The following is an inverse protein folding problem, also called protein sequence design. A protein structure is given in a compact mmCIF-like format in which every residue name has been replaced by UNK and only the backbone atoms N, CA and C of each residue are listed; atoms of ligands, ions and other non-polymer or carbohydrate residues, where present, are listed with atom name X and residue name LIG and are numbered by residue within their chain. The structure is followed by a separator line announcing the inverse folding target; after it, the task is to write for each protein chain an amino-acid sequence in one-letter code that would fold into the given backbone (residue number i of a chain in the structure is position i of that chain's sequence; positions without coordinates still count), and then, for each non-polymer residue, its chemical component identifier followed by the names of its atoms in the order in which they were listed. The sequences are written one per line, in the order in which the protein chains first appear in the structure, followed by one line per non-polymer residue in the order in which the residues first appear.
data_IF_313539062763
#
_entry.id   IF_313539062763
#
_cell.length_a   1.000
_cell.length_b   1.000
_cell.length_c   1.000
_cell.angle_alpha   90.00
_cell.angle_beta   90.00
_cell.angle_gamma   90.00
#
_symmetry.space_group_name_H-M   'P 1'
#
loop_
_entity.id
_entity.type
_entity.pdbx_description
1 polymer ?
#
# COMPACT_ATOMS: atom_id res chain seq x y z
N UNK A 1 28.32 2.11 36.59
CA UNK A 1 29.09 1.09 35.74
C UNK A 1 27.25 0.41 34.95
N UNK A 2 27.12 0.11 34.14
CA UNK A 2 27.65 0.49 32.59
C UNK A 2 26.78 1.33 31.99
N UNK A 3 27.21 2.17 31.32
CA UNK A 3 27.14 2.35 29.45
C UNK A 3 27.45 1.13 28.19
N UNK A 4 26.77 1.03 28.08
CA UNK A 4 26.73 -0.10 26.32
C UNK A 4 26.18 0.23 24.87
N UNK A 5 26.50 1.49 24.38
CA UNK A 5 26.44 1.24 22.56
C UNK A 5 25.76 0.75 22.16
N UNK A 6 24.68 1.19 21.34
CA UNK A 6 24.30 2.15 20.34
C UNK A 6 25.05 1.56 19.30
N UNK A 7 23.77 2.02 17.91
CA UNK A 7 23.81 2.04 16.82
C UNK A 7 23.94 0.85 15.50
N UNK A 8 22.96 0.24 14.91
CA UNK A 8 22.90 -0.03 13.47
C UNK A 8 21.31 0.72 12.64
N UNK A 9 22.13 1.17 11.62
CA UNK A 9 21.68 2.63 11.36
C UNK A 9 20.74 2.12 10.17
N UNK A 10 19.72 2.44 9.49
CA UNK A 10 19.09 2.95 8.25
C UNK A 10 18.85 1.41 6.99
N UNK A 11 17.80 1.96 5.93
CA UNK A 11 16.87 2.50 5.52
C UNK A 11 15.63 1.34 4.73
N UNK A 12 14.34 1.94 5.20
CA UNK A 12 13.86 3.03 4.63
C UNK A 12 12.22 3.35 4.78
N UNK A 13 12.34 4.10 5.27
CA UNK A 13 11.34 5.16 5.19
C UNK A 13 10.73 5.83 3.90
N UNK A 14 9.87 5.71 3.99
CA UNK A 14 9.25 6.43 2.83
C UNK A 14 8.63 7.85 3.35
N UNK A 15 9.39 9.02 3.45
CA UNK A 15 9.54 10.28 3.53
C UNK A 15 8.80 10.88 2.51
N UNK A 16 7.30 11.48 3.00
CA UNK A 16 6.63 12.21 2.14
C UNK A 16 6.68 13.66 3.16
N UNK A 17 7.62 14.50 2.30
CA UNK A 17 8.01 15.91 3.37
C UNK A 17 7.34 16.65 2.07
N UNK A 18 6.49 17.20 2.60
CA UNK A 18 5.49 18.40 2.42
C UNK A 18 5.58 19.06 3.60
N UNK A 19 6.13 20.16 3.92
CA UNK A 19 6.00 20.95 4.94
C UNK A 19 5.70 20.81 6.24
N UNK A 20 6.75 21.56 6.96
CA UNK A 20 6.71 21.44 8.23
C UNK A 20 5.89 20.59 9.71
N UNK A 21 4.89 19.67 9.34
CA UNK A 21 4.68 19.01 10.13
C UNK A 21 5.77 17.89 10.22
N UNK A 22 6.11 17.54 11.52
CA UNK A 22 6.75 16.48 11.70
C UNK A 22 5.97 15.26 12.29
N UNK A 23 4.98 14.53 11.19
CA UNK A 23 4.16 13.59 11.44
C UNK A 23 5.25 12.30 11.34
N UNK A 24 5.02 11.83 12.91
CA UNK A 24 5.60 10.51 13.09
C UNK A 24 5.04 9.84 12.74
N UNK A 25 4.32 9.08 11.27
CA UNK A 25 3.98 8.37 10.45
C UNK A 25 4.64 7.08 10.85
N UNK A 26 4.34 6.45 12.37
CA UNK A 26 4.39 5.19 12.05
C UNK A 26 4.18 4.33 10.47
N UNK A 27 5.43 4.24 9.70
CA UNK A 27 5.04 3.28 8.72
C UNK A 27 4.47 1.76 8.81
N UNK A 28 3.50 1.81 9.21
CA UNK A 28 2.51 0.19 8.92
C UNK A 28 2.05 1.31 7.52
N UNK A 29 2.89 1.57 6.22
CA UNK A 29 2.96 0.78 5.32
C UNK A 29 3.03 -0.69 5.60
N UNK A 30 2.02 -1.63 6.03
CA UNK A 30 1.56 -3.12 5.22
C UNK A 30 3.58 -3.47 5.46
N UNK A 31 3.71 -3.80 6.64
CA UNK A 31 5.24 -4.29 6.97
C UNK A 31 4.60 -5.75 6.93
N UNK A 32 3.67 -5.85 6.10
CA UNK A 32 3.27 -7.48 6.49
C UNK A 32 4.14 -8.51 6.35
N UNK A 33 4.49 -9.21 7.44
CA UNK A 33 5.98 -10.36 7.77
C UNK A 33 5.90 -10.72 6.07
N UNK A 34 7.25 -10.77 5.29
CA UNK A 34 7.06 -11.48 4.16
C UNK A 34 6.55 -12.49 4.04
N UNK A 35 5.40 -12.96 3.52
CA UNK A 35 4.98 -13.93 3.51
C UNK A 35 5.81 -14.91 2.69
N UNK A 36 5.65 -16.08 4.13
CA UNK A 36 6.46 -17.23 3.70
C UNK A 36 6.87 -17.94 2.24
N UNK A 37 5.72 -17.50 1.87
CA UNK A 37 5.65 -18.17 -0.01
C UNK A 37 5.74 -16.65 -0.71
N UNK A 38 6.33 -15.65 -0.70
CA UNK A 38 6.78 -14.29 -0.85
C UNK A 38 8.44 -15.15 -1.46
N UNK A 39 8.61 -15.77 -2.72
CA UNK A 39 9.70 -16.25 -3.40
C UNK A 39 11.01 -15.33 -3.82
N UNK A 40 10.64 -14.06 -4.46
CA UNK A 40 10.50 -13.24 -5.50
C UNK A 40 11.33 -12.01 -4.82
N UNK A 41 10.11 -11.68 -3.48
CA UNK A 41 10.63 -10.41 -2.53
C UNK A 41 9.61 -9.42 -3.51
N UNK A 42 8.89 -9.50 -3.76
CA UNK A 42 8.07 -8.62 -4.60
C UNK A 42 7.32 -7.89 -3.57
N UNK A 43 6.73 -8.36 -2.31
CA UNK A 43 5.92 -7.99 -1.20
C UNK A 43 4.06 -8.56 -1.28
N UNK A 44 3.89 -9.85 -2.86
CA UNK A 44 3.15 -10.81 -2.88
C UNK A 44 3.15 -12.16 -3.19
N UNK A 45 2.38 -13.06 -2.91
CA UNK A 45 1.82 -14.08 -3.15
C UNK A 45 1.68 -14.60 -4.37
N UNK A 46 1.87 -14.52 -5.44
CA UNK A 46 0.93 -14.55 -6.95
C UNK A 46 1.83 -15.64 -7.74
N UNK A 47 1.04 -15.82 -8.59
CA UNK A 47 1.64 -16.31 -9.76
C UNK A 47 3.33 -16.29 -10.33
N UNK A 48 3.73 -15.40 -10.33
CA UNK A 48 4.76 -15.44 -10.32
C UNK A 48 5.95 -16.20 -9.21
N UNK A 49 5.90 -16.33 -8.03
CA UNK A 49 6.04 -17.01 -6.73
C UNK A 49 5.76 -18.25 -6.99
N UNK A 50 4.63 -18.76 -7.89
CA UNK A 50 3.78 -20.17 -8.15
C UNK A 50 5.07 -20.73 -9.31
N UNK A 51 5.45 -20.08 -9.81
CA UNK A 51 6.59 -20.09 -11.32
C UNK A 51 8.04 -20.81 -10.98
N UNK A 52 8.67 -20.02 -9.36
CA UNK A 52 9.33 -20.27 -8.83
C UNK A 52 9.93 -21.44 -8.17
N UNK A 53 8.63 -21.58 -7.21
CA UNK A 53 8.26 -22.82 -6.99
C UNK A 53 8.06 -24.03 -7.64
N UNK A 54 7.63 -24.11 -8.81
CA UNK A 54 7.27 -25.13 -9.52
C UNK A 54 8.67 -25.78 -10.00
N UNK A 55 9.55 -24.65 -10.61
CA UNK A 55 10.85 -24.48 -10.97
C UNK A 55 11.67 -25.71 -10.23
N UNK A 56 11.58 -26.06 -8.74
CA UNK A 56 12.58 -26.67 -7.90
C UNK A 56 11.43 -27.53 -7.08
N UNK A 57 10.32 -27.96 -7.98
CA UNK A 57 8.79 -29.24 -7.14
C UNK A 57 10.30 -30.30 -7.30
N UNK A 58 9.76 -31.56 -6.52
CA UNK A 58 10.98 -32.45 -6.15
C UNK A 58 12.50 -32.49 -5.57
N UNK A 59 12.70 -31.51 -5.58
CA UNK A 59 14.21 -31.55 -4.93
C UNK A 59 14.01 -31.24 -4.21
N UNK A 60 15.50 -32.10 -3.22
CA UNK A 60 15.44 -31.08 -1.80
C UNK A 60 15.35 -29.79 -1.03
N UNK A 61 14.40 -29.91 0.15
CA UNK A 61 14.38 -28.77 0.30
C UNK A 61 15.60 -28.13 1.14
N UNK A 62 16.93 -27.83 0.66
CA UNK A 62 17.75 -27.34 1.13
C UNK A 62 18.99 -26.55 0.60
N UNK A 63 19.58 -25.91 1.01
CA UNK A 63 20.59 -24.89 0.55
C UNK A 63 20.35 -23.90 -0.12
N UNK A 64 19.86 -23.33 -1.62
CA UNK A 64 19.82 -22.30 -2.00
C UNK A 64 18.13 -22.56 -2.39
N UNK A 65 17.60 -23.74 -2.03
CA UNK A 65 16.44 -24.37 -2.12
C UNK A 65 15.50 -24.28 -1.00
N UNK A 66 16.54 -24.52 0.35
CA UNK A 66 15.31 -24.36 1.52
C UNK A 66 14.70 -23.53 1.06
N UNK A 67 14.54 -21.91 1.45
CA UNK A 67 13.25 -21.08 1.08
C UNK A 67 12.02 -21.92 0.67
N UNK A 68 11.81 -23.02 -0.13
CA UNK A 68 10.53 -23.55 -0.87
C UNK A 68 10.10 -24.49 -0.11
N UNK A 69 10.67 -25.09 1.14
CA UNK A 69 10.04 -26.13 1.78
C UNK A 69 9.76 -25.37 3.36
N UNK A 70 8.69 -25.35 2.98
CA UNK A 70 7.52 -24.45 4.31
C UNK A 70 7.19 -24.78 4.82
N UNK A 71 7.37 -26.55 5.11
CA UNK A 71 7.04 -27.52 6.27
C UNK A 71 8.24 -27.55 7.02
N UNK A 72 9.77 -27.40 6.49
CA UNK A 72 10.58 -28.12 6.98
C UNK A 72 10.77 -29.43 7.14
N UNK A 73 10.38 -30.17 6.23
CA UNK A 73 10.25 -31.54 6.27
C UNK A 73 11.54 -32.32 5.30
N UNK A 74 12.14 -31.50 4.79
CA UNK A 74 13.71 -31.26 3.66
C UNK A 74 13.24 -32.04 2.12
N UNK A 75 12.22 -31.82 1.82
CA UNK A 75 11.52 -32.27 0.72
C UNK A 75 11.20 -31.04 0.04
N UNK A 76 10.88 -30.88 -1.33
CA UNK A 76 10.09 -29.62 -1.53
C UNK A 76 8.80 -30.41 -2.58
N UNK A 77 7.68 -30.47 -1.69
CA UNK A 77 6.78 -31.50 -2.28
C UNK A 77 4.80 -30.74 -2.45
N UNK A 78 3.88 -32.03 -1.95
CA UNK A 78 2.76 -31.32 -2.40
C UNK A 78 2.78 -30.99 -0.84
N UNK A 79 2.61 -31.56 0.24
CA UNK A 79 3.07 -30.87 1.48
C UNK A 79 3.26 -28.91 1.47
N UNK A 80 4.11 -28.85 0.72
CA UNK A 80 4.62 -27.27 1.02
C UNK A 80 3.84 -26.59 -0.47
N UNK A 81 3.49 -26.86 -1.40
CA UNK A 81 2.43 -26.47 -2.42
C UNK A 81 0.91 -25.96 -1.69
N UNK A 82 0.40 -26.91 -0.36
CA UNK A 82 -0.85 -26.34 0.31
C UNK A 82 -0.16 -25.40 1.02
N UNK A 83 0.45 -25.12 2.23
CA UNK A 83 1.51 -24.37 2.73
C UNK A 83 1.38 -22.77 1.94
N UNK A 84 1.96 -23.37 0.57
CA UNK A 84 1.90 -21.99 -0.82
C UNK A 84 0.23 -21.33 -1.00
N UNK A 85 -0.41 -22.63 -1.24
CA UNK A 85 -1.48 -22.20 -1.43
C UNK A 85 -2.32 -21.31 -0.79
N UNK A 86 -2.51 -21.90 0.71
CA UNK A 86 -2.86 -21.29 1.99
C UNK A 86 -2.25 -19.58 2.01
N UNK A 87 -1.36 -19.46 0.99
CA UNK A 87 -0.77 -18.11 1.21
C UNK A 87 -0.81 -17.36 -0.24
N UNK A 88 -1.16 -18.09 -0.83
CA UNK A 88 -1.32 -17.34 -2.30
C UNK A 88 -3.26 -17.04 -2.40
N UNK A 89 -3.10 -15.92 -2.28
CA UNK A 89 -4.06 -14.47 -2.08
C UNK A 89 -4.65 -14.71 -0.97
N UNK A 90 -3.87 -14.49 -0.34
CA UNK A 90 -4.09 -13.55 1.11
C UNK A 90 -3.87 -11.78 0.27
N UNK A 91 -4.33 -11.69 -0.92
CA UNK A 91 -5.08 -10.21 -0.63
C UNK A 91 -6.26 -10.30 -0.22
N UNK A 92 -6.62 -9.38 0.43
CA UNK A 92 -7.27 -8.68 1.15
C UNK A 92 -7.58 -7.96 -0.14
N UNK A 93 -9.10 -8.53 -1.07
CA UNK A 93 -9.42 -7.14 -1.78
C UNK A 93 -9.85 -5.90 -0.90
N UNK A 94 -8.89 -4.91 -1.12
CA UNK A 94 -8.97 -3.67 -0.30
C UNK A 94 -10.63 -3.13 -0.65
N UNK A 95 -11.46 -3.90 0.76
CA UNK A 95 -12.92 -2.75 0.97
C UNK A 95 -12.48 -1.61 0.18
N UNK A 96 -11.67 -0.73 0.24
CA UNK A 96 -11.27 0.72 0.59
C UNK A 96 -11.94 1.19 2.05
N UNK A 97 -12.20 0.34 3.08
CA UNK A 97 -12.52 0.63 4.27
C UNK A 97 -11.29 0.87 5.26
N UNK A 98 -10.40 0.18 4.59
CA UNK A 98 -8.99 0.19 6.02
C UNK A 98 -7.95 0.67 5.39
N UNK A 99 -6.71 0.91 5.95
CA UNK A 99 -5.94 1.83 5.34
C UNK A 99 -5.25 1.12 4.11
N UNK A 100 -5.15 1.71 3.16
CA UNK A 100 -4.64 1.24 1.83
C UNK A 100 -3.81 2.51 0.72
N UNK A 101 -2.99 1.60 -0.29
CA UNK A 101 -2.16 2.75 -1.11
C UNK A 101 -2.39 2.36 -2.59
N UNK A 102 -2.78 3.44 -3.03
CA UNK A 102 -3.05 3.03 -4.51
C UNK A 102 -2.22 3.69 -5.52
N UNK A 103 -1.42 3.13 -6.38
CA UNK A 103 0.06 3.81 -6.41
C UNK A 103 -0.47 3.31 -8.55
N UNK A 104 -0.77 4.17 -9.63
CA UNK A 104 -0.83 3.93 -11.05
C UNK A 104 0.60 4.45 -11.55
N UNK A 105 1.12 4.03 -12.08
CA UNK A 105 2.75 4.65 -12.72
C UNK A 105 2.21 4.91 -13.99
N UNK A 106 1.49 4.76 -14.89
CA UNK A 106 1.31 5.22 -16.25
C UNK A 106 0.48 6.36 -16.02
N UNK A 107 -0.60 6.75 -14.88
CA UNK A 107 -1.08 8.24 -14.88
C UNK A 107 -0.26 8.86 -13.54
N UNK A 108 0.19 8.32 -13.21
CA UNK A 108 1.20 9.06 -11.78
C UNK A 108 0.16 9.33 -10.62
N UNK A 109 -0.89 8.78 -10.40
CA UNK A 109 -1.82 8.79 -9.35
C UNK A 109 -1.17 8.35 -8.28
N UNK A 110 -1.17 8.79 -7.48
CA UNK A 110 -0.85 8.29 -5.67
C UNK A 110 -1.86 8.89 -4.64
N UNK A 111 -2.23 7.89 -3.72
CA UNK A 111 -2.85 7.90 -2.82
C UNK A 111 -2.33 7.01 -1.98
N UNK A 112 -2.40 7.27 -0.45
CA UNK A 112 -2.01 6.98 0.68
C UNK A 112 -3.19 7.02 1.72
N UNK A 113 -4.05 6.03 1.97
CA UNK A 113 -5.22 6.25 3.19
C UNK A 113 -4.22 5.62 4.29
N UNK A 114 -4.49 5.93 5.17
CA UNK A 114 -4.11 5.33 6.74
C UNK A 114 -5.45 5.45 7.56
N UNK A 115 -5.92 4.10 8.50
CA UNK A 115 -7.45 4.30 9.22
C UNK A 115 -6.20 3.58 10.20
N UNK A 116 -6.67 4.62 11.61
CA UNK A 116 -6.15 3.87 13.10
C UNK A 116 -7.64 3.95 14.09
N UNK A 117 -7.53 3.81 15.08
CA UNK A 117 -9.00 3.67 15.85
C UNK A 117 -10.19 4.84 15.81
N UNK A 118 -9.36 6.50 15.27
CA UNK A 118 -10.33 7.69 15.46
C UNK A 118 -10.14 8.17 14.28
N UNK A 119 -9.71 8.02 13.24
CA UNK A 119 -9.25 8.89 12.49
C UNK A 119 -8.60 7.92 11.06
N UNK A 120 -9.84 8.43 9.80
CA UNK A 120 -8.79 8.09 8.58
C UNK A 120 -8.05 9.17 7.99
N UNK A 121 -6.77 9.03 7.86
CA UNK A 121 -6.26 10.28 7.14
C UNK A 121 -5.83 9.95 5.53
N UNK A 122 -6.14 10.71 5.08
CA UNK A 122 -6.00 10.27 2.92
C UNK A 122 -4.83 11.61 3.15
N UNK A 123 -3.50 11.12 2.42
CA UNK A 123 -2.91 11.95 1.86
C UNK A 123 -2.31 11.37 0.18
N UNK A 124 -2.58 12.84 -1.03
CA UNK A 124 -3.14 12.52 -1.96
C UNK A 124 -2.09 13.05 -3.14
N UNK A 125 -1.83 12.86 -4.24
CA UNK A 125 -1.39 14.25 -5.14
C UNK A 125 -2.27 14.73 -6.16
N UNK A 126 -3.85 13.91 -6.05
CA UNK A 126 -5.18 14.50 -6.88
C UNK A 126 -4.76 14.27 -8.34
N UNK A 127 -4.22 13.28 -8.50
CA UNK A 127 -4.00 13.09 -9.90
C UNK A 127 -4.68 12.13 -10.44
N UNK A 128 -5.81 12.00 -11.34
CA UNK A 128 -6.26 11.10 -12.11
C UNK A 128 -6.22 9.49 -12.58
N UNK A 129 -6.36 8.58 -12.46
CA UNK A 129 -5.67 7.32 -12.65
C UNK A 129 -6.46 6.39 -13.94
N UNK A 130 -6.61 7.66 -14.67
CA UNK A 130 -7.21 7.31 -16.04
C UNK A 130 -7.01 8.49 -16.78
N UNK A 131 -7.01 8.69 -18.39
CA UNK A 131 -7.27 8.90 -19.41
C UNK A 131 -7.37 10.43 -19.25
N UNK A 132 -6.98 12.00 -19.27
CA UNK A 132 -7.93 12.96 -19.01
C UNK A 132 -7.89 13.70 -20.48
N UNK A 133 -8.83 15.20 -19.99
CA UNK A 133 -8.64 15.54 -21.17
C UNK A 133 -7.26 16.07 -21.77
N UNK A 134 -7.21 16.78 -23.07
CA UNK A 134 -5.70 17.68 -23.11
C UNK A 134 -6.12 18.86 -22.15
N UNK A 135 -4.84 19.16 -21.72
CA UNK A 135 -4.70 20.58 -21.12
C UNK A 135 -3.30 20.90 -20.72
N UNK A 136 -2.81 22.32 -21.25
CA UNK A 136 -4.01 23.44 -21.32
C UNK A 136 -4.39 23.37 -22.53
N UNK A 137 -5.79 24.34 -22.61
CA UNK A 137 -6.59 24.14 -23.75
C UNK A 137 -7.13 26.26 -23.90
N UNK A 138 -7.40 26.39 -25.02
CA UNK A 138 -8.31 27.37 -25.09
C UNK A 138 -9.52 28.05 -23.79
N UNK A 139 -9.72 27.04 -23.33
CA UNK A 139 -10.57 27.07 -22.24
C UNK A 139 -10.32 27.01 -21.05
N UNK A 140 -8.90 26.42 -20.53
CA UNK A 140 -8.45 26.42 -19.52
C UNK A 140 -6.97 26.01 -19.75
N UNK A 141 -6.44 27.76 -19.58
CA UNK A 141 -4.63 27.44 -19.55
C UNK A 141 -4.09 26.54 -18.38
N UNK A 142 -4.78 26.22 -17.26
CA UNK A 142 -3.33 25.46 -16.36
C UNK A 142 -3.47 23.95 -17.31
N UNK A 143 -2.34 23.46 -16.91
CA UNK A 143 -2.26 21.68 -17.37
C UNK A 143 -2.48 21.18 -15.98
N UNK A 144 -3.01 19.95 -15.61
CA UNK A 144 -2.93 19.34 -14.82
C UNK A 144 -1.78 18.52 -14.28
N UNK A 145 -1.20 18.91 -12.96
CA UNK A 145 -0.39 18.59 -12.17
C UNK A 145 -0.52 17.74 -10.96
N UNK A 146 0.08 17.34 -10.11
CA UNK A 146 0.21 16.84 -8.96
C UNK A 146 0.39 18.34 -7.90
N UNK A 147 -0.79 17.84 -6.90
CA UNK A 147 -1.06 18.36 -5.43
C UNK A 147 -0.38 17.68 -4.74
N UNK A 148 -0.38 18.42 -3.58
CA UNK A 148 -0.04 17.88 -1.93
C UNK A 148 -1.15 18.20 -1.06
N UNK A 149 -2.01 17.24 -1.07
CA UNK A 149 -3.22 17.30 -0.26
C UNK A 149 -3.68 16.62 0.80
N UNK A 150 -4.02 16.88 1.95
CA UNK A 150 -4.21 15.98 3.05
C UNK A 150 -5.26 16.27 3.91
N UNK A 151 -6.04 15.14 3.93
CA UNK A 151 -7.37 14.90 4.53
C UNK A 151 -7.81 14.18 6.15
N UNK A 152 -8.27 14.69 7.16
CA UNK A 152 -8.55 14.26 8.29
C UNK A 152 -9.78 13.58 8.41
N UNK A 153 -10.70 12.50 8.27
CA UNK A 153 -12.03 12.36 8.69
C UNK A 153 -12.29 10.96 9.90
N UNK A 154 -13.03 12.09 10.85
CA UNK A 154 -13.18 10.41 11.67
C UNK A 154 -13.86 9.16 11.56
N UNK A 155 -13.18 8.40 11.93
CA UNK A 155 -14.22 6.69 11.42
C UNK A 155 -15.84 6.54 12.04
N UNK A 156 -15.58 7.05 12.93
CA UNK A 156 -17.29 7.16 13.62
C UNK A 156 -18.10 8.52 13.09
N UNK A 157 -18.13 8.98 12.35
CA UNK A 157 -18.91 10.48 12.40
C UNK A 157 -20.40 10.21 13.10
N UNK A 158 -20.73 11.80 13.62
CA UNK A 158 -22.22 11.74 14.43
C UNK A 158 -23.01 12.27 13.21
N UNK A 159 -24.03 11.77 12.66
CA UNK A 159 -25.11 12.14 11.84
C UNK A 159 -25.72 13.35 12.82
N UNK A 160 -25.98 14.93 11.90
CA UNK A 160 -26.52 15.95 12.92
C UNK A 160 -27.87 16.33 12.50
N UNK A 161 -28.57 15.41 10.98
CA UNK A 161 -30.00 15.78 10.50
C UNK A 161 -29.81 17.09 9.90
N UNK A 162 -29.22 17.64 9.55
CA UNK A 162 -28.44 18.59 8.72
C UNK A 162 -27.90 18.88 7.93
N UNK A 163 -28.06 19.38 6.52
CA UNK A 163 -27.00 19.33 5.31
C UNK A 163 -26.58 20.48 5.95
N UNK A 164 -25.17 21.16 5.78
CA UNK A 164 -24.13 21.88 5.51
C UNK A 164 -23.38 21.95 4.00
N UNK A 165 -23.34 23.09 3.64
CA UNK A 165 -22.45 23.21 2.29
C UNK A 165 -21.36 23.05 2.68
N UNK A 166 -20.30 22.44 1.95
CA UNK A 166 -19.32 22.10 2.00
C UNK A 166 -18.68 22.11 0.56
N UNK A 167 -17.25 23.38 0.77
CA UNK A 167 -16.78 23.14 -0.18
C UNK A 167 -15.98 21.37 -1.55
N UNK A 168 -15.87 20.83 -0.46
CA UNK A 168 -14.79 19.69 -0.37
C UNK A 168 -16.33 18.75 0.35
N UNK A 169 -16.72 17.73 -0.62
CA UNK A 169 -18.07 16.98 0.01
C UNK A 169 -17.50 15.70 0.40
N UNK A 170 -16.19 15.00 -0.28
CA UNK A 170 -15.39 14.09 -0.08
C UNK A 170 -14.14 14.02 -1.05
N UNK A 171 -13.32 12.52 -1.23
CA UNK A 171 -12.23 12.39 -1.69
C UNK A 171 -13.03 11.10 -2.69
N UNK A 172 -12.22 10.88 -3.48
CA UNK A 172 -12.29 9.48 -4.11
C UNK A 172 -11.37 8.36 -3.93
N UNK A 173 -11.42 7.18 -4.13
CA UNK A 173 -10.64 6.14 -3.99
C UNK A 173 -9.77 6.30 -4.47
N UNK A 174 -9.16 6.62 -5.79
CA UNK A 174 -8.29 7.66 -5.90
C UNK A 174 -7.65 8.75 -5.70
N UNK A 175 -7.65 9.24 -4.52
CA UNK A 175 -7.19 10.42 -4.41
C UNK A 175 -7.80 11.68 -4.77
N UNK A 176 -8.55 11.60 -5.78
CA UNK A 176 -9.57 12.92 -6.62
C UNK A 176 -10.34 14.02 -5.47
N UNK A 177 -10.57 14.92 -5.29
CA UNK A 177 -11.27 15.61 -4.50
C UNK A 177 -12.14 15.82 -5.43
N UNK A 178 -13.54 15.90 -4.92
CA UNK A 178 -15.03 16.25 -4.77
C UNK A 178 -14.72 17.77 -5.12
N UNK A 179 -15.10 18.45 -6.02
CA UNK A 179 -14.95 20.17 -5.58
C UNK A 179 -16.48 20.45 -6.70
N UNK A 180 -17.88 20.90 -5.93
CA UNK A 180 -18.72 21.12 -6.61
C UNK A 180 -18.07 22.94 -6.84
N UNK A 181 -18.10 22.86 -8.77
CA UNK A 181 -17.78 24.55 -9.17
C UNK A 181 -18.82 25.09 -9.41
#
# INVERSE_FOLDING_TARGET
MSLGNALKLMIAAVIVVLGNALVLAQPQALHKPAATADFNLDGQVEFSDFLLFAGVYGQPGTGNNGKFDLDNSGMIDFADFLKFAAAYRQQARSTYVDSYELKDDAYGTLVSVIVDDASRTIVTNSLPNHTTGVFPNDGNPNSISAQSLRYEFPIAPTFTGNSTSAREPGVAVNGVPYEPG
#
